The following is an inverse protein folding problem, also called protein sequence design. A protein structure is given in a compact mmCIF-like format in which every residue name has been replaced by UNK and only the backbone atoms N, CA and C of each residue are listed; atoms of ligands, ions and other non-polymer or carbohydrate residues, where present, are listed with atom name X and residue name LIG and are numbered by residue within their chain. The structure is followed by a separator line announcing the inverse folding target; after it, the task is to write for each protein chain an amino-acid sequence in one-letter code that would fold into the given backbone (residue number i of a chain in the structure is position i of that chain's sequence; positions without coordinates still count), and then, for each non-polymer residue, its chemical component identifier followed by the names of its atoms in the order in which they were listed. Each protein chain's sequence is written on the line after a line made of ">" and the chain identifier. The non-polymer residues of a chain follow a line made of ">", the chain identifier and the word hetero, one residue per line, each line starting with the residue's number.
data_IF_202839247285
#
_entry.id   IF_202839247285
#
_cell.length_a   1.000
_cell.length_b   1.000
_cell.length_c   1.000
_cell.angle_alpha   90.00
_cell.angle_beta   90.00
_cell.angle_gamma   90.00
#
_symmetry.space_group_name_H-M   'P 1'
#
loop_
_entity.id
_entity.type
_entity.pdbx_description
1 polymer ?
#
# COMPACT_ATOMS: atom_id res chain seq x y z
N UNK A 1 -1.81 30.33 55.79
CA UNK A 1 -2.32 29.55 55.53
C UNK A 1 -3.34 29.97 55.01
N UNK A 2 -2.77 30.34 53.50
CA UNK A 2 -3.79 30.83 52.25
C UNK A 2 -3.99 29.57 51.13
N UNK A 3 -4.93 29.66 50.23
CA UNK A 3 -5.48 28.48 49.49
C UNK A 3 -5.09 27.99 48.15
N UNK A 4 -4.20 26.76 48.50
CA UNK A 4 -3.91 26.38 46.90
C UNK A 4 -4.99 26.35 45.70
N UNK A 5 -4.63 27.42 45.01
CA UNK A 5 -5.36 27.63 43.61
C UNK A 5 -4.90 26.64 42.40
N UNK A 6 -5.65 25.25 42.31
CA UNK A 6 -5.06 24.24 41.01
C UNK A 6 -5.09 25.28 40.09
N UNK A 7 -4.37 24.87 39.42
CA UNK A 7 -4.35 25.29 37.79
C UNK A 7 -4.84 24.29 36.73
N UNK A 8 -5.81 24.48 36.03
CA UNK A 8 -6.00 23.45 35.31
C UNK A 8 -5.50 23.65 33.98
N UNK A 9 -4.64 22.49 33.47
CA UNK A 9 -3.78 22.97 32.35
C UNK A 9 -5.09 22.41 30.87
N UNK A 10 -6.39 23.63 30.46
CA UNK A 10 -6.82 23.73 29.25
C UNK A 10 -6.77 25.07 28.64
N UNK A 11 -6.01 25.54 28.27
CA UNK A 11 -5.35 26.97 27.29
C UNK A 11 -4.62 26.55 26.80
N UNK A 12 -4.76 27.17 25.44
CA UNK A 12 -3.84 27.18 24.28
C UNK A 12 -2.54 28.29 24.45
N UNK A 13 -1.93 28.48 23.56
CA UNK A 13 -1.05 29.12 23.26
C UNK A 13 -0.72 30.72 23.60
N UNK A 14 0.16 31.14 24.35
CA UNK A 14 0.30 32.69 24.80
C UNK A 14 0.71 33.76 24.24
N UNK A 15 -0.61 34.31 23.56
CA UNK A 15 -0.71 35.29 22.28
C UNK A 15 -1.44 36.24 22.99
N UNK A 16 -2.74 36.00 23.95
CA UNK A 16 -3.52 37.09 24.48
C UNK A 16 -3.16 38.04 25.59
N UNK A 17 -1.61 37.95 26.10
CA UNK A 17 -1.77 38.44 27.50
C UNK A 17 -0.95 40.26 27.06
N UNK A 18 -0.80 40.42 26.25
CA UNK A 18 -0.61 41.94 25.62
C UNK A 18 -1.67 42.92 25.92
N UNK A 19 -2.74 42.80 26.11
CA UNK A 19 -4.29 43.67 25.81
C UNK A 19 -4.60 43.68 26.83
N UNK A 20 -4.36 43.19 27.88
CA UNK A 20 -5.53 43.29 29.26
C UNK A 20 -4.50 43.93 30.20
N UNK A 21 -3.63 44.28 30.31
CA UNK A 21 -2.30 45.21 31.10
C UNK A 21 -2.78 47.09 30.24
N UNK A 22 -2.81 47.19 29.21
CA UNK A 22 -2.95 48.98 28.69
C UNK A 22 -4.61 49.19 29.52
N UNK A 23 -5.56 48.28 29.39
CA UNK A 23 -6.75 48.76 29.69
C UNK A 23 -7.02 48.66 31.18
N UNK A 24 -6.41 48.55 32.38
CA UNK A 24 -6.22 48.71 33.25
C UNK A 24 -5.21 49.79 34.23
N UNK A 25 -5.01 50.49 33.08
CA UNK A 25 -4.28 51.93 33.85
C UNK A 25 -5.24 52.77 33.35
N UNK A 26 -6.69 52.78 32.56
CA UNK A 26 -7.07 53.88 31.96
C UNK A 26 -8.58 54.30 33.26
N UNK A 27 -8.61 52.73 34.23
CA UNK A 27 -9.88 53.27 34.74
C UNK A 27 -9.66 53.49 36.35
N UNK A 28 -8.41 53.79 36.64
CA UNK A 28 -8.29 54.35 38.03
C UNK A 28 -7.47 56.23 37.52
N UNK A 29 -8.59 57.13 37.60
CA UNK A 29 -8.29 58.70 37.45
C UNK A 29 -7.70 58.96 38.18
N UNK A 30 -6.20 58.72 38.56
CA UNK A 30 -5.54 59.23 39.62
C UNK A 30 -4.17 59.89 39.04
N UNK A 31 -4.45 60.94 38.11
CA UNK A 31 -3.17 61.82 37.38
C UNK A 31 -2.54 62.36 38.57
N UNK A 32 -1.37 61.42 39.50
CA UNK A 32 -0.41 62.34 40.23
C UNK A 32 0.61 61.64 40.83
N UNK A 33 2.04 61.57 40.17
CA UNK A 33 3.36 62.10 40.67
C UNK A 33 4.17 61.46 39.76
N UNK A 34 4.90 62.57 39.14
CA UNK A 34 5.99 62.88 38.42
C UNK A 34 7.05 61.94 39.61
N UNK A 35 7.66 60.58 39.45
CA UNK A 35 8.82 60.29 39.92
C UNK A 35 9.43 59.16 38.84
N UNK A 36 10.90 59.84 38.39
CA UNK A 36 11.88 59.94 37.68
C UNK A 36 11.79 58.42 36.99
N UNK A 37 12.38 58.40 35.48
CA UNK A 37 12.39 57.40 34.82
C UNK A 37 13.28 56.40 35.12
N UNK A 38 14.33 56.22 36.05
CA UNK A 38 14.84 55.41 36.66
C UNK A 38 14.07 54.59 37.50
N UNK A 39 13.52 55.13 38.03
CA UNK A 39 12.02 53.74 38.89
C UNK A 39 11.75 52.86 38.30
N UNK A 40 11.13 53.28 37.07
CA UNK A 40 10.78 51.83 36.55
C UNK A 40 11.66 51.17 35.60
N UNK A 41 13.26 51.77 35.44
CA UNK A 41 13.92 50.96 34.84
C UNK A 41 14.73 49.59 35.72
N UNK A 42 14.77 50.21 37.01
CA UNK A 42 15.33 48.83 38.26
C UNK A 42 14.28 47.99 38.52
N UNK A 43 12.70 48.56 38.56
CA UNK A 43 11.91 47.23 38.25
C UNK A 43 11.60 46.23 36.87
N UNK A 44 12.31 46.75 36.14
CA UNK A 44 12.32 45.89 34.69
C UNK A 44 12.96 45.07 34.58
N UNK A 45 14.63 45.32 35.50
CA UNK A 45 15.67 44.57 35.34
C UNK A 45 15.52 43.28 36.50
N UNK A 46 14.98 42.56 37.44
CA UNK A 46 14.36 41.90 38.28
C UNK A 46 13.78 41.05 37.64
N UNK A 47 12.95 40.81 36.58
CA UNK A 47 12.04 39.94 36.06
C UNK A 47 12.43 38.67 34.56
N UNK A 48 13.87 39.40 34.37
CA UNK A 48 14.66 38.41 33.47
C UNK A 48 15.39 37.20 34.06
N UNK A 49 14.80 36.23 34.03
CA UNK A 49 15.47 34.56 34.47
C UNK A 49 16.74 34.93 33.34
N UNK A 50 17.93 34.78 34.14
CA UNK A 50 19.17 34.73 33.78
C UNK A 50 19.54 32.93 33.68
N UNK A 51 19.00 32.24 32.13
CA UNK A 51 19.06 31.00 32.39
C UNK A 51 19.99 30.83 31.28
N UNK A 52 21.44 30.29 30.88
CA UNK A 52 22.25 30.79 29.91
C UNK A 52 21.78 29.29 28.87
N UNK A 53 20.98 30.44 28.15
CA UNK A 53 20.37 28.96 26.60
C UNK A 53 21.53 29.14 25.82
N UNK A 54 22.31 27.95 26.20
CA UNK A 54 23.79 27.80 25.10
C UNK A 54 23.09 27.60 24.28
N UNK A 55 22.94 28.06 22.97
CA UNK A 55 23.02 27.74 21.63
C UNK A 55 23.55 26.97 21.22
N UNK A 56 23.05 25.56 20.83
CA UNK A 56 24.02 24.59 20.37
C UNK A 56 23.97 25.13 19.07
N UNK A 57 24.89 25.92 18.26
CA UNK A 57 25.13 25.50 16.80
C UNK A 57 25.20 24.57 16.37
N UNK A 58 24.27 23.35 15.69
CA UNK A 58 24.30 23.00 14.77
C UNK A 58 25.11 23.50 13.48
N UNK A 59 26.09 22.49 13.65
CA UNK A 59 27.06 22.78 12.36
C UNK A 59 25.96 22.42 11.05
N UNK A 60 25.87 23.98 10.13
CA UNK A 60 24.97 23.69 8.96
C UNK A 60 25.88 23.04 8.04
N UNK A 61 25.70 21.57 7.66
CA UNK A 61 25.94 21.04 6.72
C UNK A 61 25.95 21.26 5.27
N UNK A 62 27.55 22.25 4.92
CA UNK A 62 27.89 22.85 3.52
C UNK A 62 26.88 22.54 2.73
N UNK A 63 25.70 23.23 2.02
CA UNK A 63 25.05 23.11 0.83
C UNK A 63 26.45 22.15 0.36
N UNK A 64 26.25 20.57 0.43
CA UNK A 64 27.18 20.25 -1.13
C UNK A 64 25.69 20.34 -2.32
N UNK A 65 25.95 21.63 -3.14
CA UNK A 65 25.67 21.96 -4.19
C UNK A 65 25.30 20.77 -5.07
N UNK A 66 24.04 20.47 -5.12
CA UNK A 66 23.63 19.12 -6.13
C UNK A 66 24.56 18.27 -6.98
N UNK A 67 25.34 17.56 -6.58
CA UNK A 67 26.22 16.42 -7.27
C UNK A 67 25.11 16.20 -7.97
N UNK A 68 24.90 16.51 -9.36
CA UNK A 68 24.26 15.45 -10.36
C UNK A 68 24.12 14.37 -10.01
N UNK A 69 23.33 13.61 -9.56
CA UNK A 69 23.24 12.09 -8.50
C UNK A 69 23.01 11.28 -10.21
N UNK A 70 24.85 10.75 -9.82
CA UNK A 70 25.13 10.07 -11.43
C UNK A 70 24.46 9.49 -11.77
N UNK A 71 23.39 9.26 -12.73
CA UNK A 71 22.25 8.94 -13.51
C UNK A 71 23.05 7.01 -13.32
N UNK A 72 22.55 6.35 -12.56
CA UNK A 72 23.32 4.82 -12.56
C UNK A 72 23.67 4.61 -14.12
N UNK A 73 24.67 4.03 -14.87
CA UNK A 73 25.19 3.70 -15.80
C UNK A 73 24.28 2.89 -15.97
N UNK A 74 23.68 2.49 -16.74
CA UNK A 74 22.15 1.15 -17.35
C UNK A 74 23.31 0.40 -18.01
N UNK A 75 23.58 -0.72 -16.67
CA UNK A 75 24.35 -1.94 -17.25
C UNK A 75 23.94 -2.61 -18.25
N UNK A 76 24.44 -2.66 -19.44
CA UNK A 76 24.30 -3.58 -20.38
C UNK A 76 24.22 -4.68 -19.61
N UNK A 77 23.15 -6.08 -19.75
CA UNK A 77 23.19 -7.31 -19.24
C UNK A 77 23.70 -8.23 -20.50
N UNK A 78 24.79 -8.49 -20.14
CA UNK A 78 26.09 -9.94 -21.22
C UNK A 78 25.87 -10.84 -20.32
N UNK A 79 24.86 -11.72 -20.68
CA UNK A 79 24.82 -13.50 -20.45
C UNK A 79 26.07 -13.86 -20.40
N UNK A 80 26.95 -13.90 -21.31
CA UNK A 80 27.96 -14.53 -21.44
C UNK A 80 29.70 -14.36 -19.93
N UNK A 81 29.34 -13.03 -19.66
CA UNK A 81 29.98 -12.65 -18.25
C UNK A 81 29.38 -13.55 -16.90
N UNK A 82 28.33 -13.43 -17.23
CA UNK A 82 27.71 -14.54 -15.66
C UNK A 82 27.88 -15.73 -15.75
N UNK A 83 27.49 -16.46 -17.46
CA UNK A 83 27.91 -17.79 -17.13
C UNK A 83 29.08 -18.29 -16.74
N UNK A 84 30.05 -17.61 -16.98
CA UNK A 84 31.37 -17.97 -16.43
C UNK A 84 31.52 -18.19 -14.81
N UNK A 85 30.77 -17.81 -14.09
CA UNK A 85 30.50 -17.81 -12.54
C UNK A 85 29.63 -18.43 -11.96
N UNK A 86 28.43 -18.82 -12.28
CA UNK A 86 26.92 -18.91 -12.24
C UNK A 86 26.17 -19.70 -13.15
N UNK A 87 25.14 -20.42 -12.75
CA UNK A 87 24.29 -20.94 -13.74
C UNK A 87 23.13 -19.94 -14.45
N UNK A 88 23.42 -18.85 -15.04
CA UNK A 88 22.27 -17.90 -15.17
C UNK A 88 20.17 -18.45 -15.50
N UNK A 89 20.78 -19.16 -16.58
CA UNK A 89 19.38 -20.28 -16.45
C UNK A 89 18.88 -20.34 -15.76
N UNK A 90 19.37 -21.28 -14.32
CA UNK A 90 18.42 -20.88 -12.91
C UNK A 90 18.33 -19.91 -12.43
N UNK A 91 19.16 -19.22 -12.58
CA UNK A 91 18.35 -17.82 -12.11
C UNK A 91 17.33 -16.94 -12.41
N UNK A 92 17.44 -17.44 -14.20
CA UNK A 92 15.98 -16.59 -14.93
C UNK A 92 14.46 -17.18 -14.31
N UNK A 93 15.40 -18.83 -14.14
CA UNK A 93 13.79 -20.02 -14.40
C UNK A 93 13.11 -19.43 -12.77
N UNK A 94 14.06 -19.51 -11.59
CA UNK A 94 13.71 -19.16 -10.65
C UNK A 94 12.36 -17.46 -10.42
N UNK A 95 13.22 -16.70 -11.27
CA UNK A 95 12.91 -14.81 -11.11
C UNK A 95 11.09 -15.44 -12.12
N UNK A 96 11.34 -15.90 -13.24
CA UNK A 96 10.42 -16.08 -14.25
C UNK A 96 9.25 -16.66 -13.45
N UNK A 97 9.27 -18.03 -12.62
CA UNK A 97 8.66 -18.85 -11.86
C UNK A 97 8.14 -17.58 -10.29
N UNK A 98 8.59 -16.63 -9.84
CA UNK A 98 8.18 -15.90 -9.24
C UNK A 98 7.24 -14.79 -9.82
N UNK A 99 7.59 -14.74 -10.86
CA UNK A 99 6.19 -13.62 -11.18
C UNK A 99 4.92 -14.23 -11.76
N UNK A 100 5.41 -15.77 -12.33
CA UNK A 100 3.98 -16.41 -12.96
C UNK A 100 3.03 -16.56 -11.95
N UNK A 101 3.81 -17.68 -10.03
CA UNK A 101 3.03 -17.34 -9.10
C UNK A 101 2.13 -15.84 -8.92
N UNK A 102 3.04 -14.95 -8.69
CA UNK A 102 2.44 -14.04 -8.78
C UNK A 102 1.06 -13.41 -9.35
N UNK A 103 1.21 -13.45 -10.63
CA UNK A 103 0.13 -13.46 -11.84
C UNK A 103 -1.12 -14.32 -11.08
N UNK A 104 -0.75 -15.37 -10.93
CA UNK A 104 -1.76 -16.50 -10.76
C UNK A 104 -2.06 -15.96 -9.31
N UNK A 105 -1.23 -15.68 -8.38
CA UNK A 105 -2.03 -15.37 -6.55
C UNK A 105 -2.96 -13.79 -7.17
N UNK A 106 -2.91 -13.27 -8.27
CA UNK A 106 -3.17 -11.95 -8.53
C UNK A 106 -4.42 -12.61 -8.91
N UNK A 107 -4.56 -13.38 -9.80
CA UNK A 107 -5.83 -14.28 -10.59
C UNK A 107 -6.94 -14.22 -9.54
N UNK A 108 -6.61 -14.97 -8.51
CA UNK A 108 -7.16 -15.91 -7.38
C UNK A 108 -7.43 -15.36 -6.41
N UNK A 109 -6.97 -13.88 -5.35
CA UNK A 109 -7.41 -13.11 -4.53
C UNK A 109 -7.54 -11.67 -5.41
N UNK A 110 -7.38 -11.41 -6.21
CA UNK A 110 -7.22 -9.86 -6.41
C UNK A 110 -7.69 -9.47 -7.93
N UNK A 111 -9.66 -10.33 -7.67
CA UNK A 111 -10.36 -10.46 -8.96
C UNK A 111 -11.92 -9.57 -8.32
N UNK A 112 -11.57 -8.23 -9.24
CA UNK A 112 -13.17 -7.78 -9.69
C UNK A 112 -14.10 -8.58 -9.46
N UNK A 113 -14.08 -9.89 -10.37
CA UNK A 113 -14.83 -10.56 -11.26
C UNK A 113 -14.93 -11.81 -10.28
N UNK A 114 -14.56 -11.81 -9.28
CA UNK A 114 -14.15 -13.17 -8.44
C UNK A 114 -16.07 -13.24 -8.22
N UNK A 115 -17.22 -12.43 -7.72
CA UNK A 115 -18.61 -12.78 -7.68
C UNK A 115 -19.13 -13.62 -8.51
N UNK A 116 -18.36 -12.98 -9.97
CA UNK A 116 -19.51 -13.95 -11.04
C UNK A 116 -18.54 -15.03 -11.52
N UNK A 117 -17.51 -15.20 -11.07
CA UNK A 117 -16.28 -16.19 -11.37
C UNK A 117 -16.70 -17.26 -10.37
N UNK A 118 -17.07 -17.36 -9.42
CA UNK A 118 -17.52 -17.62 -7.92
C UNK A 118 -19.35 -18.57 -8.39
N UNK A 119 -19.88 -17.73 -9.11
CA UNK A 119 -21.04 -18.26 -9.34
C UNK A 119 -21.06 -19.04 -11.01
N UNK A 120 -19.89 -18.75 -11.74
CA UNK A 120 -19.60 -19.39 -12.82
C UNK A 120 -19.22 -21.25 -12.26
N UNK A 121 -18.62 -21.06 -11.45
CA UNK A 121 -17.46 -22.71 -10.79
C UNK A 121 -18.36 -23.07 -9.34
N UNK A 122 -19.83 -22.79 -9.20
CA UNK A 122 -20.52 -23.16 -8.61
C UNK A 122 -21.33 -24.35 -7.88
N UNK A 123 -21.02 -25.27 -7.61
CA UNK A 123 -21.46 -26.98 -7.11
C UNK A 123 -22.46 -27.11 -7.01
N UNK A 124 -23.31 -27.48 -7.84
CA UNK A 124 -24.87 -27.48 -7.36
C UNK A 124 -25.29 -29.52 -7.50
N UNK A 125 -26.44 -29.73 -6.35
CA UNK A 125 -26.52 -31.26 -6.37
C UNK A 125 -27.46 -31.29 -6.95
N UNK A 126 -27.76 -31.88 -8.26
CA UNK A 126 -28.61 -32.26 -9.24
C UNK A 126 -29.48 -33.84 -9.21
N UNK A 127 -30.54 -34.18 -8.96
CA UNK A 127 -30.25 -35.55 -9.50
C UNK A 127 -29.47 -36.65 -8.57
N UNK A 128 -28.99 -36.27 -7.29
CA UNK A 128 -27.96 -37.12 -7.03
C UNK A 128 -26.64 -37.14 -7.11
N UNK A 129 -25.96 -36.25 -8.21
CA UNK A 129 -25.11 -36.16 -8.67
C UNK A 129 -24.72 -34.45 -8.55
N UNK A 130 -23.49 -33.97 -7.94
CA UNK A 130 -22.82 -32.85 -8.28
C UNK A 130 -22.62 -32.30 -9.97
N UNK A 131 -23.00 -31.28 -10.04
CA UNK A 131 -22.52 -30.44 -11.28
C UNK A 131 -21.75 -29.40 -11.01
N UNK A 132 -21.35 -28.56 -11.84
CA UNK A 132 -21.28 -27.30 -12.13
C UNK A 132 -22.26 -26.44 -12.69
N UNK A 133 -22.52 -25.20 -12.07
CA UNK A 133 -23.61 -23.84 -12.63
C UNK A 133 -23.51 -23.97 -13.72
N UNK A 134 -21.97 -23.92 -14.44
CA UNK A 134 -21.97 -23.68 -15.98
C UNK A 134 -22.36 -24.81 -16.94
N UNK A 135 -22.55 -26.13 -16.13
CA UNK A 135 -23.12 -27.12 -16.91
C UNK A 135 -24.77 -27.37 -17.02
N UNK A 136 -25.38 -26.79 -16.11
CA UNK A 136 -26.73 -26.48 -15.90
C UNK A 136 -27.51 -25.16 -16.62
N UNK A 137 -26.95 -24.57 -16.33
CA UNK A 137 -27.25 -23.20 -16.98
C UNK A 137 -26.65 -22.27 -18.15
N UNK A 138 -26.68 -21.53 -19.01
CA UNK A 138 -25.83 -20.76 -19.55
C UNK A 138 -25.91 -18.89 -18.61
N UNK A 139 -25.08 -19.18 -18.73
CA UNK A 139 -24.62 -17.83 -18.10
C UNK A 139 -24.19 -16.53 -18.91
N UNK A 140 -25.13 -15.70 -18.47
CA UNK A 140 -25.05 -13.95 -19.29
C UNK A 140 -24.79 -12.68 -18.48
N UNK A 141 -24.06 -12.15 -19.14
CA UNK A 141 -23.96 -10.99 -18.47
C UNK A 141 -24.28 -9.76 -19.10
N UNK A 142 -25.98 -9.56 -18.79
CA UNK A 142 -26.98 -8.67 -19.39
C UNK A 142 -26.25 -7.03 -18.67
N UNK A 143 -26.13 -6.88 -17.48
CA UNK A 143 -25.08 -5.45 -17.58
C UNK A 143 -24.34 -5.86 -16.14
N UNK A 144 -23.28 -4.64 -15.69
CA UNK A 144 -22.22 -5.19 -14.79
C UNK A 144 -22.93 -4.97 -13.50
N UNK A 145 -24.30 -5.07 -13.13
CA UNK A 145 -24.92 -5.55 -11.95
C UNK A 145 -25.97 -6.71 -12.06
N UNK A 146 -25.82 -7.04 -13.32
CA UNK A 146 -26.95 -8.32 -13.33
C UNK A 146 -26.47 -9.24 -13.98
N UNK A 147 -26.41 -10.59 -13.65
CA UNK A 147 -25.85 -11.88 -14.45
C UNK A 147 -27.44 -12.70 -14.31
N UNK A 148 -27.90 -13.02 -15.78
CA UNK A 148 -29.12 -13.71 -16.00
C UNK A 148 -28.24 -15.51 -16.13
N UNK A 149 -29.10 -16.24 -15.47
CA UNK A 149 -28.68 -17.66 -15.94
C UNK A 149 -29.86 -18.15 -16.67
N UNK A 150 -29.85 -18.76 -17.54
CA UNK A 150 -30.56 -19.53 -18.65
C UNK A 150 -30.60 -20.82 -17.99
N UNK A 151 -31.83 -21.16 -17.77
CA UNK A 151 -32.25 -22.76 -17.43
C UNK A 151 -33.11 -23.67 -18.15
N UNK A 152 -32.84 -22.94 -19.85
CA UNK A 152 -33.80 -23.70 -20.72
C UNK A 152 -33.87 -25.20 -20.96
N UNK A 153 -32.88 -25.49 -21.06
CA UNK A 153 -32.36 -27.04 -21.02
C UNK A 153 -32.51 -27.80 -19.59
N UNK A 154 -32.77 -27.66 -18.43
CA UNK A 154 -33.05 -27.94 -17.56
C UNK A 154 -33.26 -26.97 -16.28
N UNK A 155 -34.78 -26.65 -16.24
CA UNK A 155 -35.99 -25.88 -15.38
C UNK A 155 -36.03 -26.36 -14.22
N UNK A 156 -36.46 -28.03 -14.11
CA UNK A 156 -35.67 -28.12 -12.73
C UNK A 156 -34.92 -28.40 -11.78
N UNK A 157 -33.74 -27.87 -12.53
CA UNK A 157 -32.35 -27.24 -11.59
C UNK A 157 -32.51 -26.01 -10.75
N UNK A 158 -33.92 -25.19 -11.29
CA UNK A 158 -33.36 -23.82 -10.66
C UNK A 158 -33.53 -24.10 -8.97
N UNK A 159 -34.28 -24.87 -8.57
CA UNK A 159 -34.90 -24.53 -6.88
C UNK A 159 -33.28 -25.15 -6.48
N UNK A 160 -32.61 -25.99 -6.89
CA UNK A 160 -31.42 -26.57 -6.12
C UNK A 160 -30.19 -25.41 -6.49
N UNK A 161 -30.07 -24.50 -7.37
CA UNK A 161 -28.91 -23.32 -7.86
C UNK A 161 -29.87 -22.99 -6.94
N UNK A 162 -30.61 -22.19 -6.41
CA UNK A 162 -31.50 -21.20 -5.38
C UNK A 162 -30.63 -21.95 -4.03
N UNK A 163 -31.28 -22.57 -3.63
CA UNK A 163 -30.46 -23.41 -2.39
C UNK A 163 -28.79 -23.31 -2.53
N UNK A 164 -28.05 -23.52 -3.51
CA UNK A 164 -26.76 -23.84 -3.48
C UNK A 164 -26.23 -22.21 -3.83
N UNK A 165 -26.71 -20.65 -4.38
CA UNK A 165 -26.20 -19.71 -4.25
C UNK A 165 -26.55 -19.16 -2.56
N UNK A 166 -27.71 -19.39 -2.17
CA UNK A 166 -27.80 -19.08 -0.71
C UNK A 166 -26.85 -19.54 0.44
N UNK A 167 -26.49 -21.57 0.16
CA UNK A 167 -25.24 -21.58 0.72
C UNK A 167 -24.03 -21.17 0.76
N UNK A 168 -23.91 -20.76 -0.25
CA UNK A 168 -22.44 -20.46 -0.67
C UNK A 168 -21.90 -18.97 -0.35
N UNK A 169 -22.45 -18.63 0.49
CA UNK A 169 -21.78 -17.25 1.83
C UNK A 169 -21.90 -16.37 0.37
N UNK A 170 -22.41 -16.30 -0.96
CA UNK A 170 -22.05 -15.13 -1.73
C UNK A 170 -23.15 -13.70 -1.58
N UNK A 171 -24.11 -14.58 -0.60
CA UNK A 171 -25.34 -13.01 -0.06
C UNK A 171 -26.15 -12.16 -1.49
N UNK A 172 -25.93 -13.40 -2.36
CA UNK A 172 -26.79 -12.78 -3.29
C UNK A 172 -28.70 -12.92 -3.16
N UNK A 173 -29.39 -12.09 -3.95
CA UNK A 173 -30.68 -12.25 -4.12
C UNK A 173 -30.92 -12.51 -5.69
N UNK A 174 -30.83 -13.94 -5.73
CA UNK A 174 -31.72 -14.29 -7.30
C UNK A 174 -32.80 -14.32 -7.36
N UNK A 175 -33.74 -13.42 -8.54
CA UNK A 175 -35.02 -13.74 -8.87
C UNK A 175 -35.25 -14.36 -9.73
N UNK A 176 -36.37 -15.32 -9.59
CA UNK A 176 -37.17 -16.53 -10.93
C UNK A 176 -37.91 -15.86 -11.97
N UNK A 177 -38.01 -15.70 -13.30
CA UNK A 177 -38.40 -15.18 -13.93
C UNK A 177 -38.71 -16.44 -15.02
N UNK A 178 -39.63 -17.21 -15.14
CA UNK A 178 -40.16 -18.30 -15.51
C UNK A 178 -38.84 -19.54 -15.43
N UNK A 179 -38.08 -19.50 -16.73
CA UNK A 179 -37.06 -20.55 -16.96
C UNK A 179 -35.41 -19.66 -16.72
N UNK A 180 -35.19 -18.38 -16.17
CA UNK A 180 -34.33 -17.61 -16.18
C UNK A 180 -34.26 -17.17 -14.63
N UNK A 181 -32.78 -17.08 -14.48
CA UNK A 181 -33.19 -16.31 -12.87
C UNK A 181 -31.71 -15.03 -13.16
N UNK A 182 -32.37 -14.39 -12.57
CA UNK A 182 -31.96 -12.77 -12.38
C UNK A 182 -31.21 -12.67 -11.22
N UNK A 183 -29.35 -12.73 -10.87
CA UNK A 183 -28.82 -12.63 -10.09
C UNK A 183 -28.36 -11.56 -9.65
N UNK A 184 -28.94 -10.24 -9.24
CA UNK A 184 -28.49 -8.63 -8.86
C UNK A 184 -26.56 -9.19 -8.10
N UNK A 185 -25.65 -8.47 -8.82
CA UNK A 185 -24.53 -8.30 -8.54
C UNK A 185 -24.00 -7.41 -7.28
N UNK A 186 -24.11 -7.28 -5.89
CA UNK A 186 -23.71 -5.94 -5.48
C UNK A 186 -22.75 -4.90 -6.03
N UNK A 187 -22.79 -3.68 -5.94
CA UNK A 187 -21.68 -2.82 -6.34
C UNK A 187 -20.74 -3.21 -5.32
N UNK A 188 -19.52 -3.57 -5.77
CA UNK A 188 -17.95 -3.01 -5.24
C UNK A 188 -17.93 -2.11 -4.79
N UNK A 189 -18.22 -2.11 -3.22
CA UNK A 189 -17.80 -0.33 -2.34
C UNK A 189 -16.54 -0.14 -2.75
N UNK A 190 -16.15 1.19 -3.05
CA UNK A 190 -14.66 2.12 -2.36
C UNK A 190 -13.90 1.15 -1.17
N UNK A 191 -14.71 1.06 -0.37
CA UNK A 191 -13.83 0.16 1.06
C UNK A 191 -13.50 -1.18 -0.16
N UNK A 192 -14.19 -1.96 -0.69
CA UNK A 192 -13.76 -3.15 -1.13
C UNK A 192 -12.72 -3.05 -1.98
N UNK A 193 -12.78 -2.13 -2.95
CA UNK A 193 -11.78 -1.60 -4.07
C UNK A 193 -10.48 -2.00 -3.42
N UNK A 194 -10.13 -0.67 -1.97
CA UNK A 194 -9.19 -0.84 -1.53
C UNK A 194 -8.52 -1.54 -0.54
N UNK A 195 -9.78 -2.24 0.06
CA UNK A 195 -9.12 -3.46 0.75
C UNK A 195 -8.57 -4.44 -0.41
N UNK A 196 -8.53 -4.80 -1.59
CA UNK A 196 -8.14 -5.36 -2.47
C UNK A 196 -6.84 -5.08 -2.99
N UNK A 197 -6.98 -3.74 -3.17
CA UNK A 197 -5.85 -3.03 -3.53
C UNK A 197 -4.50 -3.42 -2.80
N UNK A 198 -5.05 -3.08 -1.30
CA UNK A 198 -4.09 -3.52 -0.39
C UNK A 198 -3.59 -5.01 -0.08
N UNK A 199 -4.33 -5.89 -0.52
CA UNK A 199 -3.95 -7.17 -0.91
C UNK A 199 -3.54 -7.24 -1.95
N UNK A 200 -3.36 -6.85 -2.70
CA UNK A 200 -2.45 -6.67 -4.28
C UNK A 200 -0.98 -6.25 -3.95
N UNK A 201 -0.76 -5.21 -3.21
CA UNK A 201 0.34 -4.75 -2.70
C UNK A 201 1.14 -5.67 -1.63
N UNK A 202 0.29 -6.33 -1.15
CA UNK A 202 0.51 -7.62 -0.24
C UNK A 202 1.42 -8.49 -0.60
N UNK A 203 0.77 -8.92 -1.92
CA UNK A 203 1.39 -10.35 -2.54
C UNK A 203 2.32 -9.66 -3.15
N UNK A 204 2.37 -8.03 -4.26
CA UNK A 204 3.70 -7.90 -4.68
C UNK A 204 4.74 -7.79 -3.52
N UNK A 205 4.56 -7.34 -2.66
CA UNK A 205 5.61 -7.06 -1.57
C UNK A 205 6.43 -8.35 -1.47
N UNK A 206 5.61 -9.43 -1.05
CA UNK A 206 5.75 -10.82 -1.27
C UNK A 206 6.80 -11.65 -2.07
N UNK A 207 6.66 -11.42 -3.49
CA UNK A 207 7.42 -11.72 -4.59
C UNK A 207 8.45 -11.05 -4.90
N UNK A 208 8.24 -9.65 -4.13
CA UNK A 208 9.60 -8.71 -4.94
C UNK A 208 10.54 -9.16 -3.81
N UNK A 209 10.53 -9.56 -2.67
CA UNK A 209 11.17 -9.69 -1.62
C UNK A 209 11.99 -11.22 -1.79
N UNK A 210 10.65 -12.53 -2.55
CA UNK A 210 11.33 -13.43 -3.08
C UNK A 210 12.81 -13.49 -4.18
N UNK A 211 12.23 -12.57 -4.82
CA UNK A 211 13.30 -11.62 -6.24
C UNK A 211 14.40 -11.22 -5.31
N UNK A 212 14.20 -10.35 -4.50
CA UNK A 212 15.83 -10.12 -3.74
C UNK A 212 16.41 -10.97 -2.88
N UNK A 213 15.61 -12.68 -2.53
CA UNK A 213 16.13 -13.59 -2.19
C UNK A 213 17.09 -14.31 -2.95
N UNK A 214 16.51 -14.08 -4.00
CA UNK A 214 16.96 -15.21 -5.13
C UNK A 214 18.50 -14.36 -5.42
N UNK A 215 17.99 -12.98 -5.46
CA UNK A 215 19.65 -12.09 -6.05
C UNK A 215 20.21 -12.66 -4.96
N UNK A 216 20.41 -12.20 -3.75
CA UNK A 216 21.03 -12.68 -2.35
C UNK A 216 21.88 -13.98 -2.46
N UNK A 217 21.34 -15.34 -2.48
CA UNK A 217 21.73 -16.42 -3.03
C UNK A 217 22.42 -16.51 -4.25
N UNK A 218 22.17 -15.82 -5.15
CA UNK A 218 23.47 -15.88 -6.36
C UNK A 218 24.64 -15.15 -6.36
N UNK A 219 24.41 -13.85 -5.79
CA UNK A 219 25.72 -13.04 -5.31
C UNK A 219 26.51 -14.22 -4.40
N UNK A 220 26.02 -14.54 -3.31
CA UNK A 220 26.76 -15.59 -2.61
C UNK A 220 27.30 -16.74 -3.13
N UNK A 221 26.48 -17.29 -4.18
CA UNK A 221 27.66 -17.97 -4.87
C UNK A 221 28.49 -17.46 -5.69
N UNK A 222 28.49 -16.77 -5.84
CA UNK A 222 29.45 -16.14 -6.77
C UNK A 222 30.72 -15.58 -6.25
N UNK A 223 30.68 -14.85 -5.01
CA UNK A 223 32.14 -14.99 -4.19
C UNK A 223 32.41 -15.64 -3.50
N UNK A 224 31.65 -17.16 -3.36
CA UNK A 224 32.21 -18.42 -2.67
C UNK A 224 32.94 -19.33 -4.13
N UNK A 225 33.34 -19.03 -5.52
CA UNK A 225 33.79 -19.63 -6.31
C UNK A 225 35.61 -19.08 -5.88
N UNK A 226 36.17 -20.31 -5.87
CA UNK A 226 37.47 -20.32 -5.42
C UNK A 226 38.04 -19.79 -6.59
N UNK A 227 39.61 -19.42 -6.92
CA UNK A 227 40.76 -19.11 -8.08
C UNK A 227 39.76 -18.31 -9.15
N UNK A 228 38.99 -17.14 -8.47
CA UNK A 228 38.43 -16.36 -9.92
C UNK A 228 38.92 -14.58 -9.21
N UNK A 229 39.31 -13.85 -10.02
CA UNK A 229 39.54 -12.62 -10.31
C UNK A 229 38.32 -11.76 -9.46
N UNK A 230 38.73 -10.61 -8.18
CA UNK A 230 37.68 -9.87 -7.36
C UNK A 230 37.11 -9.14 -8.90
N UNK A 231 37.89 -8.38 -9.55
CA UNK A 231 36.38 -7.96 -11.12
C UNK A 231 36.08 -8.65 -11.38
N UNK A 232 35.85 -9.81 -11.52
CA UNK A 232 34.97 -10.76 -12.00
C UNK A 232 33.78 -10.43 -10.61
N UNK A 233 34.62 -10.94 -9.98
CA UNK A 233 33.04 -11.20 -9.40
C UNK A 233 32.59 -10.01 -9.29
N UNK A 234 32.93 -8.53 -8.67
CA UNK A 234 32.25 -7.36 -8.65
C UNK A 234 31.75 -7.41 -9.91
N UNK A 235 32.24 -7.80 -11.39
CA UNK A 235 31.19 -7.45 -12.61
C UNK A 235 30.16 -8.30 -12.65
N UNK A 236 29.86 -9.22 -12.51
CA UNK A 236 28.50 -10.71 -12.76
C UNK A 236 28.06 -10.44 -11.09
N UNK A 237 28.74 -9.62 -10.00
CA UNK A 237 27.59 -9.09 -8.95
C UNK A 237 26.57 -8.03 -9.47
N UNK A 238 27.12 -7.35 -10.30
CA UNK A 238 26.70 -5.47 -11.16
C UNK A 238 25.42 -6.28 -11.83
N UNK A 239 26.00 -7.46 -12.73
CA UNK A 239 25.14 -7.97 -13.65
C UNK A 239 23.93 -8.43 -13.22
N UNK A 240 24.19 -9.50 -11.98
CA UNK A 240 22.84 -10.05 -11.48
C UNK A 240 22.15 -9.37 -10.65
N UNK A 241 22.64 -7.73 -10.36
CA UNK A 241 21.65 -6.80 -10.01
C UNK A 241 21.06 -6.17 -10.75
N UNK A 242 21.41 -5.96 -11.67
CA UNK A 242 20.60 -5.53 -13.15
C UNK A 242 19.59 -6.47 -13.52
N UNK A 243 20.10 -7.68 -13.60
CA UNK A 243 19.26 -9.09 -14.38
C UNK A 243 17.75 -8.76 -12.94
N UNK A 244 18.12 -8.93 -11.62
CA UNK A 244 17.38 -8.94 -10.50
C UNK A 244 16.32 -7.09 -11.15
N UNK A 245 16.76 -6.39 -10.97
CA UNK A 245 16.29 -4.99 -11.60
C UNK A 245 14.98 -4.76 -12.57
N UNK A 246 15.80 -6.09 -13.52
CA UNK A 246 14.66 -5.99 -14.46
C UNK A 246 13.58 -6.55 -14.08
N UNK A 247 13.21 -7.99 -13.32
CA UNK A 247 12.25 -8.80 -13.24
C UNK A 247 11.52 -7.63 -11.84
N UNK A 248 11.87 -7.30 -10.84
CA UNK A 248 11.72 -6.40 -9.87
C UNK A 248 10.47 -5.03 -10.49
N UNK A 249 11.42 -4.23 -11.90
CA UNK A 249 10.37 -3.36 -12.60
C UNK A 249 9.16 -3.92 -13.22
N UNK A 250 9.53 -4.87 -14.01
CA UNK A 250 8.73 -6.23 -14.72
C UNK A 250 6.85 -6.35 -12.97
N UNK A 251 7.41 -6.84 -12.43
CA UNK A 251 6.79 -6.87 -10.96
C UNK A 251 5.89 -5.97 -10.42
N UNK A 252 6.47 -4.74 -10.90
CA UNK A 252 6.06 -3.72 -10.62
C UNK A 252 4.90 -3.17 -11.76
N UNK A 253 5.63 -3.00 -12.43
CA UNK A 253 4.43 -2.93 -13.78
C UNK A 253 3.44 -3.37 -13.84
N UNK A 254 3.39 -5.00 -13.23
CA UNK A 254 2.35 -5.71 -13.35
C UNK A 254 1.15 -5.18 -12.03
N UNK A 255 2.06 -4.39 -11.03
CA UNK A 255 1.07 -4.38 -9.85
C UNK A 255 0.07 -3.28 -10.14
N UNK A 256 0.80 -1.97 -10.82
CA UNK A 256 0.79 -0.93 -11.49
C UNK A 256 -1.05 -1.22 -12.35
N UNK A 257 -0.61 -2.14 -13.31
CA UNK A 257 -1.69 -2.19 -14.12
C UNK A 257 -2.78 -3.35 -13.30
N UNK A 258 -2.55 -3.76 -12.40
CA UNK A 258 -3.37 -4.61 -11.44
C UNK A 258 -4.29 -3.38 -10.84
N UNK A 259 -3.55 -2.61 -9.82
CA UNK A 259 -4.16 -1.11 -9.30
C UNK A 259 -4.63 -0.49 -9.90
N UNK A 260 -4.49 -0.22 -11.24
CA UNK A 260 -4.81 0.65 -12.18
C UNK A 260 -6.69 0.05 -12.54
N UNK A 261 -6.79 -1.23 -12.57
CA UNK A 261 -7.83 -2.21 -12.95
C UNK A 261 -9.02 -2.31 -11.97
N UNK A 262 -8.30 -2.02 -10.22
CA UNK A 262 -8.88 -2.05 -9.19
C UNK A 262 -9.64 -0.73 -8.59
N UNK A 263 -8.59 0.50 -9.14
CA UNK A 263 -9.40 1.87 -8.53
C UNK A 263 -9.78 2.29 -9.44
N UNK A 264 -9.28 2.49 -10.82
CA UNK A 264 -9.92 3.12 -12.02
C UNK A 264 -10.91 4.19 -11.86
N UNK A 265 -10.14 5.15 -12.24
CA UNK A 265 -10.80 6.86 -12.30
C UNK A 265 -12.31 6.67 -11.84
#
# INVERSE_FOLDING_TARGET
>A
MLPYLKFDPSYGPAEELGTSFELLLRATGERSFLGSRETVLRYKAFLEPKTPHRKRNYAKNRDKGKDKKKKAEKVEINPSLMSELIPVQKMEERCNNAIDKMKEEFSKNVSLRSTTGSIESLHVKFQGKDYELQELAQIIRKNPKTIVLNFSSFPQAIPNVLKAINSSGLNLNPQQDGTTLFVPVPKVTKEHREALAKNAKSIYIKYRDAIKDIQVEFIKKAKKQEKVSEDLVFNVTKQITALCEKYQTEAKNILDTKHEELIGK
#
